data_IF_697754681582
#
_entry.id   IF_697754681582
#
_cell.length_a   1.000
_cell.length_b   1.000
_cell.length_c   1.000
_cell.angle_alpha   90.00
_cell.angle_beta   90.00
_cell.angle_gamma   90.00
#
_symmetry.space_group_name_H-M   'P 1'
#
loop_
_entity.id
_entity.type
_entity.pdbx_description
1 polymer ?
#
# COMPACT_ATOMS: atom_id res chain seq x y z
N UNK A 1 58.77 25.10 -7.06
CA UNK A 1 58.09 24.10 -7.79
C UNK A 1 56.80 22.93 -6.54
N UNK A 2 55.92 24.16 -6.12
CA UNK A 2 55.26 23.75 -4.59
C UNK A 2 53.69 24.37 -5.22
N UNK A 3 53.12 24.88 -6.09
CA UNK A 3 51.65 25.60 -6.48
C UNK A 3 50.87 24.78 -7.31
N UNK A 4 51.68 23.47 -7.48
CA UNK A 4 50.83 22.72 -9.17
C UNK A 4 50.14 21.60 -7.97
N UNK A 5 50.33 21.47 -6.90
CA UNK A 5 49.88 20.06 -5.81
C UNK A 5 48.45 20.35 -5.11
N UNK A 6 48.31 21.42 -4.74
CA UNK A 6 47.04 22.40 -4.34
C UNK A 6 45.63 21.96 -5.51
N UNK A 7 46.02 22.11 -7.11
CA UNK A 7 44.48 22.10 -7.67
C UNK A 7 44.25 21.17 -7.43
N UNK A 8 44.43 19.61 -7.75
CA UNK A 8 44.51 18.46 -8.21
C UNK A 8 43.34 17.76 -7.17
N UNK A 9 43.34 18.27 -5.63
CA UNK A 9 43.23 18.15 -4.69
C UNK A 9 41.49 18.24 -4.58
N UNK A 10 41.39 19.97 -5.09
CA UNK A 10 39.84 20.25 -5.31
C UNK A 10 38.84 19.68 -6.49
N UNK A 11 39.94 18.87 -7.70
CA UNK A 11 39.20 18.24 -8.37
C UNK A 11 38.18 16.60 -8.01
N UNK A 12 38.90 16.64 -7.21
CA UNK A 12 38.66 14.90 -6.41
C UNK A 12 37.44 14.93 -5.38
N UNK A 13 37.25 16.08 -4.68
CA UNK A 13 36.06 16.82 -3.78
C UNK A 13 34.67 16.85 -4.68
N UNK A 14 34.79 17.03 -5.93
CA UNK A 14 33.41 17.59 -6.63
C UNK A 14 32.94 16.47 -7.20
N UNK A 15 33.64 14.87 -7.24
CA UNK A 15 33.23 13.73 -8.20
C UNK A 15 32.19 12.76 -7.48
N UNK A 16 31.89 12.82 -6.41
CA UNK A 16 31.01 11.81 -5.68
C UNK A 16 29.69 11.98 -5.06
N UNK A 17 28.95 13.14 -5.56
CA UNK A 17 28.05 13.49 -4.96
C UNK A 17 26.70 13.08 -6.43
N UNK A 18 26.86 12.23 -7.50
CA UNK A 18 26.15 11.86 -8.15
C UNK A 18 25.93 10.59 -8.37
N UNK A 19 26.43 9.88 -7.22
CA UNK A 19 26.48 8.27 -7.69
C UNK A 19 25.88 7.75 -6.08
N UNK A 20 25.33 8.06 -5.07
CA UNK A 20 24.97 7.41 -4.04
C UNK A 20 23.17 7.67 -4.23
N UNK A 21 22.80 8.31 -4.90
CA UNK A 21 21.36 8.62 -5.10
C UNK A 21 20.47 7.37 -5.69
N UNK A 22 21.37 6.45 -6.27
CA UNK A 22 21.32 5.60 -6.88
C UNK A 22 21.10 3.73 -6.76
N UNK A 23 22.17 3.83 -5.73
CA UNK A 23 22.42 2.21 -5.06
C UNK A 23 21.44 1.37 -3.92
N UNK A 24 20.28 2.39 -3.58
CA UNK A 24 18.95 1.69 -3.14
C UNK A 24 17.82 1.64 -3.83
N UNK A 25 17.65 0.89 -4.99
CA UNK A 25 15.99 0.30 -5.69
C UNK A 25 15.37 0.51 -4.81
N UNK A 26 14.58 1.50 -4.05
CA UNK A 26 13.76 1.60 -3.33
C UNK A 26 12.74 2.32 -4.32
N UNK A 27 12.02 1.71 -4.94
CA UNK A 27 10.61 1.39 -5.82
C UNK A 27 10.28 2.80 -6.12
N UNK A 28 10.86 4.24 -7.13
CA UNK A 28 10.63 5.30 -6.85
C UNK A 28 9.64 5.61 -7.55
N UNK A 29 8.22 4.99 -7.25
CA UNK A 29 6.94 5.15 -7.17
C UNK A 29 6.53 5.96 -5.81
N UNK A 30 6.07 6.74 -5.04
CA UNK A 30 5.53 6.79 -4.12
C UNK A 30 4.24 5.79 -3.81
N UNK A 31 3.90 5.66 -2.39
CA UNK A 31 2.86 4.84 -1.84
C UNK A 31 1.93 6.16 -1.26
N UNK A 32 0.86 6.11 -1.23
CA UNK A 32 -0.08 6.45 0.24
C UNK A 32 -0.31 6.54 1.06
N UNK A 33 0.73 5.20 1.77
CA UNK A 33 0.92 5.29 3.30
C UNK A 33 -0.28 5.25 3.93
N UNK A 34 -1.77 5.07 3.79
CA UNK A 34 -2.42 5.25 4.77
C UNK A 34 -2.49 3.97 5.64
N UNK A 35 -1.87 4.09 6.83
CA UNK A 35 -1.64 2.99 7.66
C UNK A 35 -3.23 2.98 9.04
N UNK A 36 -3.32 1.80 9.59
CA UNK A 36 -4.23 1.43 10.43
C UNK A 36 -3.77 0.69 11.95
N UNK A 37 -3.25 1.74 12.83
CA UNK A 37 -2.59 1.39 14.11
C UNK A 37 -3.38 0.61 15.24
N UNK A 38 -4.60 0.94 15.16
CA UNK A 38 -5.20 0.43 16.07
C UNK A 38 -6.06 -1.19 15.71
N UNK A 39 -5.69 -1.58 14.65
CA UNK A 39 -5.66 -2.99 13.47
C UNK A 39 -5.14 -3.71 14.78
N UNK A 40 -5.54 -4.75 15.59
CA UNK A 40 -5.37 -6.15 16.32
C UNK A 40 -5.56 -7.08 15.47
N UNK A 41 -6.22 -6.79 14.41
CA UNK A 41 -6.25 -8.39 13.44
C UNK A 41 -4.50 -8.55 12.90
N UNK A 42 -4.17 -10.54 12.94
CA UNK A 42 -3.14 -10.62 12.40
C UNK A 42 -3.54 -10.40 10.67
N UNK A 43 -2.28 -10.18 10.10
CA UNK A 43 -2.10 -9.63 8.53
C UNK A 43 -2.31 -10.87 8.09
N UNK A 44 -2.08 -11.99 7.90
CA UNK A 44 -2.15 -13.07 7.37
C UNK A 44 -3.46 -13.50 7.37
N UNK A 45 -4.32 -13.59 8.25
CA UNK A 45 -5.52 -13.90 8.68
C UNK A 45 -6.60 -12.79 7.84
N UNK A 46 -6.35 -11.74 8.08
CA UNK A 46 -6.96 -10.43 7.63
C UNK A 46 -6.36 -10.36 6.07
N UNK A 47 -5.37 -10.70 5.43
CA UNK A 47 -5.46 -11.30 3.94
C UNK A 47 -6.17 -12.25 3.91
N UNK A 48 -5.54 -13.53 4.22
CA UNK A 48 -6.77 -14.41 3.75
C UNK A 48 -8.32 -14.18 3.92
N UNK A 49 -8.92 -13.52 4.88
CA UNK A 49 -10.24 -12.99 4.28
C UNK A 49 -10.64 -11.86 3.81
N UNK A 50 -9.65 -11.29 2.98
CA UNK A 50 -9.54 -10.81 1.70
C UNK A 50 -9.15 -11.24 0.97
N UNK A 51 -8.63 -12.59 0.42
CA UNK A 51 -8.41 -13.10 -0.25
C UNK A 51 -9.59 -14.49 -0.74
N UNK A 52 -10.23 -14.76 0.15
CA UNK A 52 -11.40 -15.97 0.07
C UNK A 52 -12.56 -15.30 0.31
N UNK A 53 -12.62 -14.55 1.21
CA UNK A 53 -14.00 -13.99 1.48
C UNK A 53 -14.71 -12.57 0.56
N UNK A 54 -13.54 -11.39 0.58
CA UNK A 54 -13.99 -10.50 -0.19
C UNK A 54 -13.92 -10.72 -1.60
N UNK A 55 -13.00 -10.98 -1.94
CA UNK A 55 -12.40 -11.19 -4.03
C UNK A 55 -12.84 -12.86 -4.29
N UNK A 56 -13.79 -13.88 -3.00
CA UNK A 56 -14.08 -14.70 -3.64
C UNK A 56 -14.66 -14.75 -4.88
N UNK A 57 -15.66 -14.25 -4.94
CA UNK A 57 -16.63 -13.54 -6.36
C UNK A 57 -16.15 -12.29 -7.28
N UNK A 58 -15.19 -11.82 -6.71
CA UNK A 58 -14.85 -10.18 -7.24
C UNK A 58 -13.45 -10.86 -8.56
N UNK A 59 -14.43 -10.37 -9.88
CA UNK A 59 -13.30 -10.81 -10.95
C UNK A 59 -12.65 -9.50 -11.38
N UNK A 60 -11.59 -9.34 -10.86
CA UNK A 60 -10.73 -7.97 -10.84
C UNK A 60 -10.60 -7.48 -12.37
N UNK A 61 -10.95 -6.31 -13.17
CA UNK A 61 -10.43 -6.15 -14.35
C UNK A 61 -9.18 -6.15 -14.87
N UNK A 62 -8.84 -6.77 -15.97
CA UNK A 62 -7.46 -6.18 -16.64
C UNK A 62 -6.85 -4.70 -16.62
N UNK A 63 -7.63 -4.23 -16.89
CA UNK A 63 -7.37 -2.45 -17.13
C UNK A 63 -6.90 -2.45 -15.60
N UNK A 64 -7.69 -2.99 -14.33
CA UNK A 64 -7.67 -2.37 -12.81
C UNK A 64 -6.46 -3.24 -12.58
N UNK A 65 -6.40 -4.51 -12.82
CA UNK A 65 -4.84 -5.22 -12.54
C UNK A 65 -3.80 -4.22 -13.64
N UNK A 66 -3.69 -4.02 -14.80
CA UNK A 66 -2.74 -3.26 -15.43
C UNK A 66 -2.19 -2.00 -14.48
N UNK A 67 -3.75 -1.44 -14.03
CA UNK A 67 -3.03 0.29 -13.29
C UNK A 67 -2.34 -0.09 -12.46
N UNK A 68 -2.84 -1.30 -11.68
CA UNK A 68 -1.49 -1.17 -10.15
C UNK A 68 -0.75 -2.00 -10.50
N UNK A 69 -0.53 -2.85 -11.19
CA UNK A 69 0.86 -3.59 -10.95
C UNK A 69 1.86 -3.47 -12.98
N UNK A 70 1.03 -2.89 -13.54
CA UNK A 70 2.11 -2.49 -14.99
C UNK A 70 3.26 -3.75 -15.48
N UNK A 71 2.18 -5.24 -15.23
CA UNK A 71 2.79 -6.05 -16.24
C UNK A 71 3.50 -7.01 -14.89
N UNK A 72 3.47 -6.75 -13.30
CA UNK A 72 3.91 -7.52 -12.22
C UNK A 72 2.74 -8.32 -12.09
N UNK A 73 3.22 -9.08 -11.07
CA UNK A 73 2.37 -10.08 -9.73
C UNK A 73 2.45 -8.96 -8.89
N UNK A 74 0.91 -8.93 -8.00
CA UNK A 74 1.55 -8.46 -6.75
C UNK A 74 2.50 -9.22 -6.02
N UNK A 75 2.51 -8.75 -4.81
CA UNK A 75 3.34 -8.99 -3.60
C UNK A 75 2.80 -10.38 -3.41
N UNK A 76 3.55 -11.39 -2.17
CA UNK A 76 2.84 -12.28 -1.86
C UNK A 76 1.95 -11.87 -0.50
N UNK A 77 1.78 -10.77 -0.18
CA UNK A 77 1.74 -9.99 0.77
C UNK A 77 1.02 -8.80 0.31
N UNK A 78 0.65 -8.85 -0.61
CA UNK A 78 -0.43 -7.69 -1.45
C UNK A 78 -1.97 -7.89 -1.84
N UNK A 79 -2.85 -8.03 -1.30
CA UNK A 79 -4.37 -7.87 -2.57
C UNK A 79 -4.54 -6.47 -2.49
N UNK A 80 -6.00 -6.85 -3.54
CA UNK A 80 -6.54 -5.92 -3.64
C UNK A 80 -7.94 -6.29 -3.50
N UNK A 81 -8.15 -4.45 -2.86
CA UNK A 81 -9.58 -4.82 -2.28
C UNK A 81 -10.62 -3.50 -2.91
N UNK A 82 -11.51 -4.40 -3.78
CA UNK A 82 -12.88 -3.61 -4.29
C UNK A 82 -13.96 -2.96 -3.36
N UNK A 83 -14.39 -2.34 -3.48
CA UNK A 83 -15.44 -1.34 -2.77
C UNK A 83 -16.07 -0.75 -4.08
N UNK A 84 -17.62 -2.02 -3.67
CA UNK A 84 -18.32 -1.65 -5.03
C UNK A 84 -19.38 -0.90 -4.61
N UNK A 85 -19.79 -0.16 -3.28
CA UNK A 85 -20.61 0.54 -3.08
C UNK A 85 -20.38 2.00 -3.50
N UNK A 86 -21.14 3.32 -3.19
CA UNK A 86 -20.44 4.36 -3.95
C UNK A 86 -19.53 5.19 -2.78
N UNK A 87 -18.54 5.40 -3.00
CA UNK A 87 -18.25 5.86 -4.32
C UNK A 87 -17.00 4.22 -4.89
N UNK A 88 -16.93 4.01 -6.05
CA UNK A 88 -16.47 2.81 -6.65
C UNK A 88 -15.06 2.74 -5.87
N UNK A 89 -14.38 1.99 -5.62
CA UNK A 89 -13.17 2.13 -5.41
C UNK A 89 -12.26 0.54 -5.04
N UNK A 90 -10.90 1.37 -5.65
CA UNK A 90 -10.01 -0.02 -5.65
C UNK A 90 -8.65 0.05 -4.53
N UNK A 91 -8.63 -0.37 -4.09
CA UNK A 91 -6.94 -0.39 -3.17
C UNK A 91 -6.22 -1.34 -2.79
N UNK A 92 -5.20 -1.17 -3.62
CA UNK A 92 -4.08 -2.23 -2.90
C UNK A 92 -3.28 -2.11 -1.81
N UNK A 93 -3.60 -3.52 -0.77
CA UNK A 93 -3.51 -3.00 0.45
C UNK A 93 -1.84 -4.56 0.58
N UNK A 94 -1.27 -4.25 1.42
CA UNK A 94 -0.21 -4.84 1.73
C UNK A 94 -0.41 -4.91 3.44
N UNK A 95 0.09 -6.49 3.78
CA UNK A 95 0.14 -7.02 5.35
C UNK A 95 1.45 -7.15 5.17
N UNK A 96 2.39 -7.09 4.63
CA UNK A 96 3.81 -7.31 5.19
C UNK A 96 4.67 -6.71 6.28
N UNK A 97 4.03 -5.66 7.30
CA UNK A 97 4.55 -5.11 8.17
C UNK A 97 3.76 -5.57 9.11
N UNK A 98 3.99 -4.57 10.51
CA UNK A 98 3.22 -5.11 11.92
C UNK A 98 1.64 -4.38 11.77
N UNK A 99 1.22 -3.46 10.75
CA UNK A 99 0.30 -2.99 10.39
C UNK A 99 -0.30 -3.25 8.66
N UNK A 100 -1.57 -3.56 8.49
CA UNK A 100 -2.02 -3.46 6.95
C UNK A 100 -1.84 -1.57 6.64
N UNK A 101 -1.68 -1.35 5.49
CA UNK A 101 -1.56 -0.31 4.63
C UNK A 101 -2.11 -0.40 3.49
N UNK A 102 -2.59 0.99 3.16
CA UNK A 102 -3.32 0.64 1.67
C UNK A 102 -1.97 1.24 1.13
N UNK A 103 -1.33 0.93 -0.34
CA UNK A 103 -0.10 1.29 -1.06
C UNK A 103 -1.12 1.92 -2.21
N UNK A 104 -2.21 2.26 -2.51
CA UNK A 104 -2.26 2.59 -3.59
C UNK A 104 -3.82 2.55 -4.20
N UNK A 105 -4.65 3.32 -4.55
CA UNK A 105 -5.80 3.93 -4.67
C UNK A 105 -6.13 4.37 -6.40
N UNK A 106 -7.39 3.68 -6.74
CA UNK A 106 -8.18 4.01 -7.92
C UNK A 106 -9.51 4.01 -7.63
N UNK A 107 -9.38 5.94 -7.89
CA UNK A 107 -10.84 5.88 -7.41
C UNK A 107 -11.45 7.45 -8.48
N UNK A 108 -12.61 6.83 -9.53
CA UNK A 108 -13.07 7.57 -10.55
C UNK A 108 -13.18 9.26 -10.15
N UNK A 109 -13.76 9.50 -9.29
CA UNK A 109 -14.01 10.53 -8.37
C UNK A 109 -13.08 11.72 -8.02
N UNK A 110 -11.77 10.62 -7.03
CA UNK A 110 -10.78 11.61 -7.16
C UNK A 110 -9.56 11.65 -8.12
N UNK A 111 -9.25 10.97 -9.05
CA UNK A 111 -9.02 11.20 -10.15
C UNK A 111 -9.54 10.35 -11.59
N UNK A 112 -10.12 10.93 -12.55
CA UNK A 112 -10.95 9.79 -13.25
C UNK A 112 -9.84 9.13 -14.85
N UNK A 113 -8.67 9.50 -14.40
CA UNK A 113 -7.79 8.62 -15.35
C UNK A 113 -6.04 8.05 -14.45
N UNK A 114 -6.10 8.65 -13.18
CA UNK A 114 -4.83 8.13 -12.66
C UNK A 114 -5.19 6.96 -11.33
N UNK A 115 -4.27 6.05 -11.09
CA UNK A 115 -4.04 5.84 -9.85
C UNK A 115 -3.43 6.47 -8.77
N UNK A 116 -3.98 6.41 -6.83
CA UNK A 116 -3.25 7.67 -6.40
C UNK A 116 -2.52 7.24 -5.73
N UNK A 117 -0.96 7.44 -6.46
CA UNK A 117 0.06 6.84 -5.54
C UNK A 117 0.45 7.44 -4.26
N UNK A 118 -0.03 9.42 -4.25
CA UNK A 118 0.62 10.12 -3.54
C UNK A 118 0.20 10.29 -2.29
N UNK A 119 0.35 10.48 -0.80
CA UNK A 119 -0.43 10.74 -0.01
C UNK A 119 -1.02 12.46 -0.56
N UNK A 120 -0.18 13.15 -0.78
CA UNK A 120 -0.62 14.55 -1.00
C UNK A 120 -1.18 15.10 -2.02
N UNK A 121 -1.85 13.85 -2.62
CA UNK A 121 -3.34 14.18 -3.48
C UNK A 121 -4.42 13.77 -2.80
N UNK A 122 -4.07 13.78 -1.63
CA UNK A 122 -5.87 13.15 -0.52
C UNK A 122 -5.81 14.58 0.67
N UNK A 123 -6.70 15.06 0.52
CA UNK A 123 -7.32 15.71 1.51
C UNK A 123 -7.51 14.74 2.46
N UNK A 124 -7.16 15.66 4.03
CA UNK A 124 -7.47 15.00 4.99
C UNK A 124 -8.61 14.31 5.26
N UNK A 125 -9.75 15.05 4.82
CA UNK A 125 -10.85 14.52 4.73
C UNK A 125 -11.23 13.07 3.70
N UNK A 126 -10.45 12.96 2.45
CA UNK A 126 -9.95 11.59 1.55
C UNK A 126 -9.40 10.90 2.70
N UNK A 127 -8.51 10.81 3.24
CA UNK A 127 -7.74 9.91 4.35
C UNK A 127 -8.75 9.43 5.13
N UNK A 128 -9.72 10.43 6.17
CA UNK A 128 -10.74 10.07 7.36
C UNK A 128 -11.58 9.04 6.77
N UNK A 129 -12.12 9.35 5.56
CA UNK A 129 -13.00 8.25 4.88
C UNK A 129 -12.77 7.12 4.44
N UNK A 130 -11.42 6.71 3.58
CA UNK A 130 -11.08 5.87 3.17
C UNK A 130 -10.46 5.03 4.75
N UNK A 131 -9.94 5.47 5.28
CA UNK A 131 -9.80 5.23 6.77
C UNK A 131 -10.98 3.97 7.72
N UNK A 132 -11.86 4.66 7.79
CA UNK A 132 -13.33 4.67 8.22
C UNK A 132 -13.75 3.38 7.44
N UNK A 133 -13.64 3.20 5.88
CA UNK A 133 -14.05 2.85 5.19
C UNK A 133 -13.41 1.10 5.40
N UNK A 134 -12.07 1.24 5.25
CA UNK A 134 -11.54 0.18 5.28
C UNK A 134 -11.76 -0.28 6.36
N UNK A 135 -11.56 0.45 7.72
CA UNK A 135 -11.80 -0.33 9.08
C UNK A 135 -13.29 -0.91 9.21
N UNK A 136 -14.18 -0.40 8.69
CA UNK A 136 -15.67 -0.51 8.70
C UNK A 136 -15.59 -1.98 7.80
N UNK A 137 -14.92 -1.74 6.82
CA UNK A 137 -15.96 -2.85 5.61
C UNK A 137 -14.97 -3.99 5.63
N UNK A 138 -13.52 -4.03 6.18
CA UNK A 138 -12.77 -4.64 5.58
C UNK A 138 -11.98 -5.96 7.48
N UNK A 139 -11.67 -4.83 8.17
CA UNK A 139 -11.49 -4.56 9.72
C UNK A 139 -12.14 -5.68 10.41
N UNK A 140 -13.61 -5.12 10.91
CA UNK A 140 -14.87 -5.21 11.81
C UNK A 140 -15.27 -6.14 10.50
N UNK A 141 -15.56 -6.62 9.69
CA UNK A 141 -15.91 -7.59 9.09
C UNK A 141 -15.38 -9.19 8.97
N UNK A 142 -14.07 -8.76 9.25
CA UNK A 142 -12.83 -9.86 9.12
C UNK A 142 -13.21 -10.43 10.48
N UNK A 143 -12.92 -9.41 11.56
CA UNK A 143 -13.51 -9.75 13.09
C UNK A 143 -14.52 -10.53 13.04
N UNK A 144 -16.02 -10.41 12.61
CA UNK A 144 -16.97 -10.60 12.59
C UNK A 144 -17.17 -11.97 11.97
N UNK A 145 -16.75 -11.74 11.09
CA UNK A 145 -16.05 -13.25 10.49
C UNK A 145 -15.87 -14.59 11.24
N UNK A 146 -14.30 -13.74 11.68
CA UNK A 146 -13.85 -14.81 12.24
C UNK A 146 -14.45 -15.71 13.97
N UNK A 147 -15.28 -14.34 14.13
CA UNK A 147 -15.89 -15.05 15.72
C UNK A 147 -16.93 -16.03 15.66
N UNK A 148 -17.83 -15.30 14.48
CA UNK A 148 -18.87 -16.13 13.76
C UNK A 148 -18.78 -17.39 13.28
N UNK A 149 -17.57 -17.79 12.65
CA UNK A 149 -17.10 -19.10 12.23
C UNK A 149 -16.11 -19.83 13.67
N UNK A 150 -15.70 -19.25 14.61
CA UNK A 150 -15.44 -19.93 15.86
C UNK A 150 -13.88 -19.86 15.16
N UNK A 151 -13.19 -19.07 14.57
CA UNK A 151 -12.14 -19.14 14.24
C UNK A 151 -11.28 -18.70 16.14
N UNK A 152 -10.17 -19.31 15.95
CA UNK A 152 -9.28 -19.48 17.38
C UNK A 152 -8.81 -17.50 17.64
N UNK A 153 -8.95 -17.45 19.00
CA UNK A 153 -8.74 -15.98 18.87
C UNK A 153 -7.14 -15.76 18.61
N UNK A 154 -6.22 -16.63 19.08
CA UNK A 154 -5.08 -16.49 18.48
C UNK A 154 -4.59 -16.80 16.77
N UNK A 155 -5.19 -16.86 16.49
CA UNK A 155 -5.07 -16.62 14.66
C UNK A 155 -6.05 -15.58 14.48
N UNK A 156 -6.95 -14.58 15.13
CA UNK A 156 -7.50 -13.78 14.45
C UNK A 156 -6.79 -12.45 15.14
N UNK A 157 -6.52 -12.87 16.57
CA UNK A 157 -5.80 -11.52 16.80
C UNK A 157 -4.68 -11.39 17.30
N UNK A 158 -3.67 -10.81 17.21
CA UNK A 158 -2.50 -10.45 17.50
C UNK A 158 -2.01 -10.79 19.30
N UNK A 159 -0.76 -11.20 19.76
CA UNK A 159 -0.68 -10.88 20.38
C UNK A 159 -0.13 -10.30 21.33
#
# INVERSE_FOLDING_TARGET
>A
MKKHYLIIIILFLTGCRGCVDNFYGVNPLGYVNITFPDCKIQNEYLKSYVDTVINRNVSIPDSINFKFFENGIPDINESIVHFAEEPVEWYVVSFDVSQPWIKFIYNRRLDSVNMIRERKLLSEKDILRIRRRFSNEVIKSAEVFGLSNHIPDSVIYRK
#
